data_IF_837473392407
#
_entry.id   IF_837473392407
#
_cell.length_a   1.000
_cell.length_b   1.000
_cell.length_c   1.000
_cell.angle_alpha   90.00
_cell.angle_beta   90.00
_cell.angle_gamma   90.00
#
_symmetry.space_group_name_H-M   'P 1'
#
loop_
_entity.id
_entity.type
_entity.pdbx_description
1 polymer ?
#
# COMPACT_ATOMS: atom_id res chain seq x y z
N UNK A 1 -17.96 2.78 37.82
CA UNK A 1 -18.23 1.41 38.75
C UNK A 1 -17.73 0.08 37.31
N UNK A 2 -16.86 -0.26 37.20
CA UNK A 2 -16.22 -1.08 35.78
C UNK A 2 -17.69 -2.47 35.92
N UNK A 3 -18.39 -2.72 35.08
CA UNK A 3 -18.80 -4.42 35.07
C UNK A 3 -18.25 -4.94 35.24
N UNK A 4 -18.21 -6.26 35.59
CA UNK A 4 -17.25 -7.15 35.12
C UNK A 4 -17.58 -7.56 33.50
N UNK A 5 -16.77 -7.87 32.81
CA UNK A 5 -17.25 -8.26 31.36
C UNK A 5 -17.70 -9.56 31.32
N UNK A 6 -18.69 -10.20 30.40
CA UNK A 6 -19.22 -11.37 30.45
C UNK A 6 -17.62 -12.10 29.78
N UNK A 7 -17.82 -12.95 30.72
CA UNK A 7 -16.84 -14.32 30.24
C UNK A 7 -16.91 -15.03 28.77
N UNK A 8 -17.84 -15.05 28.55
CA UNK A 8 -18.35 -15.56 27.06
C UNK A 8 -17.94 -14.64 26.16
N UNK A 9 -17.86 -13.75 26.22
CA UNK A 9 -17.80 -12.08 25.57
C UNK A 9 -16.24 -11.97 24.74
N UNK A 10 -15.55 -12.70 25.24
CA UNK A 10 -14.29 -12.79 23.84
C UNK A 10 -14.21 -13.69 23.13
N UNK A 11 -14.99 -14.84 23.55
CA UNK A 11 -15.49 -16.25 22.25
C UNK A 11 -16.06 -15.49 21.17
N UNK A 12 -17.27 -14.36 21.63
CA UNK A 12 -18.04 -14.40 20.61
C UNK A 12 -17.22 -13.07 19.70
N UNK A 13 -16.60 -11.75 20.38
CA UNK A 13 -15.84 -10.84 19.73
C UNK A 13 -14.84 -11.62 18.70
N UNK A 14 -14.55 -12.93 19.61
CA UNK A 14 -13.19 -13.81 18.71
C UNK A 14 -14.10 -14.14 17.36
N UNK A 15 -15.03 -14.76 17.37
CA UNK A 15 -15.71 -14.95 16.11
C UNK A 15 -15.98 -14.43 15.05
N UNK A 16 -16.99 -13.49 16.17
CA UNK A 16 -17.31 -12.32 14.88
C UNK A 16 -16.24 -11.66 14.23
N UNK A 17 -14.65 -11.17 14.48
CA UNK A 17 -14.09 -10.96 14.05
C UNK A 17 -13.53 -11.87 13.06
N UNK A 18 -13.82 -13.27 13.45
CA UNK A 18 -12.72 -13.98 12.48
C UNK A 18 -13.86 -13.80 10.95
N UNK A 19 -15.35 -13.91 11.24
CA UNK A 19 -16.26 -13.87 10.05
C UNK A 19 -15.84 -12.70 9.35
N UNK A 20 -16.17 -11.13 10.06
CA UNK A 20 -15.94 -10.09 9.63
C UNK A 20 -15.12 -9.53 8.87
N UNK A 21 -13.84 -9.78 9.07
CA UNK A 21 -12.45 -9.51 8.69
C UNK A 21 -11.70 -10.68 8.39
N UNK A 22 -11.73 -11.64 9.88
CA UNK A 22 -9.88 -12.54 8.97
C UNK A 22 -10.60 -13.70 8.20
N UNK A 23 -11.86 -14.22 7.61
CA UNK A 23 -11.83 -15.25 6.75
C UNK A 23 -11.78 -14.04 5.39
N UNK A 24 -11.95 -12.94 5.11
CA UNK A 24 -11.82 -12.38 4.21
C UNK A 24 -10.12 -11.90 3.94
N UNK A 25 -9.40 -11.69 4.91
CA UNK A 25 -8.16 -11.78 5.30
C UNK A 25 -7.22 -12.95 4.76
N UNK A 26 -7.76 -14.00 5.29
CA UNK A 26 -6.85 -14.88 4.93
C UNK A 26 -7.35 -15.74 3.65
N UNK A 27 -8.78 -15.28 2.78
CA UNK A 27 -8.93 -15.84 1.51
C UNK A 27 -8.45 -14.96 0.65
N UNK A 28 -8.13 -13.34 0.72
CA UNK A 28 -7.06 -12.42 0.12
C UNK A 28 -5.65 -13.33 -0.17
N UNK A 29 -5.40 -13.81 0.92
CA UNK A 29 -3.92 -14.60 1.02
C UNK A 29 -3.54 -15.50 0.11
N UNK A 30 -4.81 -16.31 -0.36
CA UNK A 30 -4.77 -17.82 -1.18
C UNK A 30 -3.59 -17.50 -2.42
N UNK A 31 -2.89 -18.43 -2.84
CA UNK A 31 -2.29 -18.52 -3.77
C UNK A 31 -2.78 -18.32 -5.26
N UNK A 32 -2.49 -17.72 -6.72
CA UNK A 32 -3.10 -18.25 -7.65
C UNK A 32 -2.77 -19.67 -8.00
N UNK A 33 -4.00 -20.40 -8.42
CA UNK A 33 -3.76 -21.69 -8.80
C UNK A 33 -3.87 -21.64 -10.30
N UNK A 34 -2.29 -21.96 -10.99
CA UNK A 34 -2.23 -22.07 -12.11
C UNK A 34 -2.09 -23.17 -12.95
N UNK A 35 -2.44 -23.62 -14.00
CA UNK A 35 -2.06 -24.80 -14.86
C UNK A 35 -0.62 -24.78 -15.38
N UNK A 36 -0.46 -26.16 -15.34
CA UNK A 36 0.57 -26.42 -15.89
C UNK A 36 1.83 -25.49 -17.26
N UNK A 37 0.26 -24.96 -18.16
CA UNK A 37 0.82 -24.35 -18.93
C UNK A 37 0.91 -22.88 -19.21
N UNK A 38 0.11 -22.68 -18.04
CA UNK A 38 0.01 -21.27 -17.30
C UNK A 38 -0.94 -20.31 -18.45
N UNK A 39 -1.94 -21.23 -19.11
CA UNK A 39 -2.72 -20.47 -19.82
C UNK A 39 -4.19 -20.02 -18.90
N UNK A 40 -4.09 -20.79 -18.02
CA UNK A 40 -5.44 -20.33 -17.27
C UNK A 40 -5.17 -20.63 -15.51
N UNK A 41 -5.54 -19.31 -15.32
CA UNK A 41 -4.93 -19.08 -13.74
C UNK A 41 -6.20 -18.46 -12.75
N UNK A 42 -6.85 -19.32 -11.64
CA UNK A 42 -7.50 -19.50 -10.64
C UNK A 42 -7.47 -18.42 -9.58
N UNK A 43 -7.92 -17.13 -9.35
CA UNK A 43 -7.92 -16.07 -8.69
C UNK A 43 -9.50 -16.07 -7.84
N UNK A 44 -9.46 -16.25 -6.43
CA UNK A 44 -10.27 -15.97 -5.84
C UNK A 44 -10.98 -14.57 -5.72
N UNK A 45 -12.41 -13.63 -6.21
CA UNK A 45 -12.40 -12.38 -5.70
C UNK A 45 -13.05 -12.26 -4.99
N UNK A 46 -12.73 -12.35 -3.50
CA UNK A 46 -13.71 -11.99 -2.35
C UNK A 46 -13.95 -11.12 -1.63
N UNK A 47 -14.13 -10.53 -2.17
CA UNK A 47 -14.74 -9.08 -1.54
C UNK A 47 -16.87 -9.35 -1.21
N UNK A 48 -17.17 -10.62 -1.41
CA UNK A 48 -18.47 -10.77 -1.39
C UNK A 48 -19.05 -12.01 -1.46
N UNK A 49 -18.26 -13.10 -0.40
CA UNK A 49 -18.61 -14.26 0.13
C UNK A 49 -19.64 -13.29 1.38
N UNK A 50 -21.16 -14.86 0.77
CA UNK A 50 -22.71 -14.63 2.09
C UNK A 50 -22.07 -16.10 2.48
N UNK A 51 -22.70 -15.72 4.06
CA UNK A 51 -23.05 -17.05 4.56
C UNK A 51 -24.11 -16.81 4.86
N UNK A 52 -24.82 -17.75 4.74
CA UNK A 52 -26.56 -18.20 5.13
C UNK A 52 -26.65 -18.19 6.34
N UNK A 53 -27.55 -18.13 7.50
CA UNK A 53 -27.96 -18.46 8.25
C UNK A 53 -28.67 -19.95 8.45
N UNK A 54 -28.12 -21.01 9.48
CA UNK A 54 -28.33 -22.44 9.37
C UNK A 54 -29.98 -22.50 9.38
N UNK A 55 -30.29 -23.20 9.32
CA UNK A 55 -31.93 -23.65 8.96
C UNK A 55 -32.89 -24.24 10.01
N UNK A 56 -31.73 -25.26 10.75
CA UNK A 56 -31.90 -25.86 11.93
C UNK A 56 -31.93 -25.16 13.48
N UNK A 57 -32.78 -24.85 14.58
CA UNK A 57 -32.35 -23.76 15.14
C UNK A 57 -31.56 -25.43 16.50
N UNK A 58 -30.43 -24.59 17.25
CA UNK A 58 -29.60 -25.50 17.88
C UNK A 58 -30.28 -26.41 19.24
N UNK A 59 -31.16 -26.07 19.36
CA UNK A 59 -31.53 -27.20 20.41
C UNK A 59 -32.09 -28.55 19.29
N UNK A 60 -32.43 -28.52 18.62
CA UNK A 60 -32.71 -29.45 17.51
C UNK A 60 -31.67 -30.39 16.76
N UNK A 61 -30.58 -29.88 16.45
CA UNK A 61 -29.56 -29.63 16.41
C UNK A 61 -28.52 -30.50 17.12
N UNK A 62 -28.52 -30.25 18.87
CA UNK A 62 -28.21 -31.05 19.54
C UNK A 62 -28.74 -32.36 20.11
N UNK A 63 -30.72 -32.49 19.49
CA UNK A 63 -31.13 -33.68 19.76
C UNK A 63 -30.79 -34.78 18.73
N UNK A 64 -30.25 -34.32 17.77
CA UNK A 64 -30.40 -35.31 16.49
C UNK A 64 -29.02 -35.67 16.25
N UNK A 65 -27.86 -35.03 16.85
CA UNK A 65 -26.26 -34.96 17.10
C UNK A 65 -25.57 -34.50 15.56
N UNK A 66 -26.50 -33.38 15.51
CA UNK A 66 -25.63 -33.14 14.13
C UNK A 66 -24.65 -32.30 14.36
N UNK A 67 -24.22 -31.90 13.33
CA UNK A 67 -23.05 -30.90 13.43
C UNK A 67 -23.69 -28.82 12.84
N UNK A 68 -23.77 -27.90 13.75
CA UNK A 68 -24.42 -26.54 13.55
C UNK A 68 -23.13 -25.97 12.82
N UNK A 69 -23.94 -25.43 11.74
CA UNK A 69 -23.29 -24.77 10.31
C UNK A 69 -23.63 -24.03 9.14
N UNK A 70 -22.82 -23.25 8.53
CA UNK A 70 -23.28 -22.15 8.09
C UNK A 70 -22.74 -22.68 6.62
N UNK A 71 -23.73 -22.06 5.61
CA UNK A 71 -23.03 -22.74 3.89
C UNK A 71 -22.63 -21.12 3.58
N UNK A 72 -21.23 -21.82 3.08
CA UNK A 72 -20.44 -20.23 2.28
C UNK A 72 -20.59 -20.42 1.04
N UNK A 73 -21.79 -18.99 0.02
CA UNK A 73 -21.50 -18.83 -1.27
C UNK A 73 -20.54 -18.06 -1.37
N UNK A 74 -19.71 -18.45 -2.72
CA UNK A 74 -18.69 -17.70 -3.56
C UNK A 74 -19.65 -17.35 -4.61
N UNK A 75 -19.83 -16.37 -5.38
CA UNK A 75 -19.92 -16.14 -6.86
C UNK A 75 -19.11 -17.45 -7.85
N UNK A 76 -19.94 -17.85 -8.83
CA UNK A 76 -19.00 -18.74 -9.52
C UNK A 76 -19.01 -18.39 -11.31
N UNK A 77 -17.99 -18.66 -11.86
CA UNK A 77 -18.23 -17.96 -13.30
C UNK A 77 -18.81 -18.95 -14.06
N UNK A 78 -19.91 -18.24 -14.77
CA UNK A 78 -20.38 -19.12 -15.92
C UNK A 78 -20.02 -19.44 -17.40
N UNK A 79 -20.72 -20.08 -17.92
CA UNK A 79 -19.97 -20.20 -19.01
C UNK A 79 -19.83 -19.75 -20.24
N UNK A 80 -20.40 -18.56 -19.74
CA UNK A 80 -20.35 -16.93 -20.44
C UNK A 80 -19.05 -16.44 -19.86
N UNK A 81 -18.10 -16.76 -19.02
CA UNK A 81 -17.02 -16.02 -18.44
C UNK A 81 -17.53 -14.76 -17.67
N UNK A 82 -18.80 -14.81 -17.59
CA UNK A 82 -19.69 -13.97 -16.55
C UNK A 82 -19.77 -14.40 -15.04
N UNK A 83 -19.94 -13.34 -14.27
CA UNK A 83 -20.35 -13.43 -12.98
C UNK A 83 -21.77 -13.07 -12.50
N UNK A 84 -22.60 -13.66 -11.91
CA UNK A 84 -24.11 -13.00 -11.57
C UNK A 84 -24.14 -12.46 -10.21
N UNK A 85 -23.86 -11.03 -9.77
CA UNK A 85 -24.32 -10.80 -8.49
C UNK A 85 -25.25 -9.93 -8.28
N UNK A 86 -26.14 -10.06 -7.53
CA UNK A 86 -27.60 -9.71 -7.09
C UNK A 86 -28.46 -9.06 -8.08
N UNK A 87 -28.81 -10.45 -9.28
CA UNK A 87 -29.11 -10.50 -10.50
C UNK A 87 -28.89 -9.69 -11.88
N UNK A 88 -27.28 -9.20 -11.70
CA UNK A 88 -26.67 -8.50 -12.82
C UNK A 88 -25.20 -9.08 -13.15
N UNK A 89 -25.47 -9.72 -14.63
CA UNK A 89 -23.93 -9.59 -15.21
C UNK A 89 -23.25 -8.71 -14.94
N UNK A 90 -21.33 -9.18 -14.58
CA UNK A 90 -20.52 -8.72 -14.01
C UNK A 90 -19.32 -9.54 -15.12
N UNK A 91 -18.46 -8.70 -15.10
CA UNK A 91 -17.45 -9.02 -16.47
C UNK A 91 -16.21 -8.89 -15.48
N UNK A 92 -15.20 -9.70 -14.74
CA UNK A 92 -14.18 -9.30 -14.22
C UNK A 92 -13.02 -8.91 -15.22
N UNK A 93 -12.49 -7.67 -15.46
CA UNK A 93 -11.18 -6.75 -16.72
C UNK A 93 -10.01 -7.10 -15.42
N UNK A 94 -9.21 -8.25 -16.03
CA UNK A 94 -7.74 -8.05 -16.11
C UNK A 94 -7.03 -6.91 -16.43
N UNK A 95 -6.37 -6.47 -15.46
CA UNK A 95 -5.82 -4.83 -15.44
C UNK A 95 -4.45 -5.69 -15.38
N UNK A 96 -3.75 -4.48 -16.48
CA UNK A 96 -2.28 -5.08 -16.86
C UNK A 96 -1.67 -4.03 -15.83
N UNK A 97 -1.27 -3.97 -14.73
CA UNK A 97 0.10 -3.46 -14.18
C UNK A 97 1.43 -3.51 -14.46
N UNK A 98 1.92 -1.74 -14.59
CA UNK A 98 3.52 -2.16 -14.20
C UNK A 98 3.85 -3.34 -13.23
N UNK A 99 4.95 -4.30 -13.74
CA UNK A 99 5.92 -5.12 -12.92
C UNK A 99 6.57 -4.15 -11.86
N UNK A 100 6.73 -4.60 -10.72
CA UNK A 100 7.91 -4.21 -9.56
C UNK A 100 9.39 -3.54 -10.78
N UNK A 101 9.49 -2.76 -10.71
CA UNK A 101 10.69 -2.95 -10.92
C UNK A 101 11.12 -1.07 -11.37
N UNK A 102 12.62 -0.67 -11.76
CA UNK A 102 13.69 0.21 -12.04
C UNK A 102 12.93 0.78 -13.30
N UNK A 103 12.21 2.09 -13.66
CA UNK A 103 12.00 2.50 -14.77
C UNK A 103 12.63 3.65 -15.45
N UNK A 104 13.34 3.78 -16.11
CA UNK A 104 13.59 5.12 -16.78
C UNK A 104 13.05 5.82 -18.12
N UNK A 105 12.95 7.18 -17.90
CA UNK A 105 12.06 8.04 -19.14
C UNK A 105 13.38 9.31 -19.09
N UNK A 106 13.34 9.89 -20.45
CA UNK A 106 13.92 10.73 -20.80
C UNK A 106 12.30 11.53 -21.76
N UNK A 107 11.89 12.81 -21.09
CA UNK A 107 10.93 13.48 -22.08
C UNK A 107 11.57 14.72 -22.54
N UNK A 108 11.68 15.20 -23.73
CA UNK A 108 11.95 16.61 -23.88
C UNK A 108 10.74 17.05 -24.03
N UNK A 109 11.28 18.63 -22.81
CA UNK A 109 9.86 19.52 -23.07
C UNK A 109 10.12 20.70 -23.95
N UNK A 110 8.97 21.12 -24.29
CA UNK A 110 9.12 21.84 -25.63
C UNK A 110 9.74 23.28 -25.78
N UNK A 111 10.61 23.67 -24.77
CA UNK A 111 11.25 24.55 -24.63
C UNK A 111 12.89 24.15 -24.61
N UNK A 112 12.86 22.69 -25.30
CA UNK A 112 14.23 21.56 -25.85
C UNK A 112 15.10 21.28 -24.26
N UNK A 113 14.19 21.22 -23.75
CA UNK A 113 14.96 20.59 -22.02
C UNK A 113 14.74 19.16 -22.02
N UNK A 114 15.68 18.65 -21.78
CA UNK A 114 15.22 17.05 -21.22
C UNK A 114 15.08 17.16 -19.87
N UNK A 115 14.28 16.48 -19.51
CA UNK A 115 13.91 16.04 -17.95
C UNK A 115 14.21 14.33 -18.06
N UNK A 116 14.85 13.99 -16.94
CA UNK A 116 15.04 12.41 -16.69
C UNK A 116 14.42 12.19 -15.88
N UNK A 117 13.59 10.89 -16.06
CA UNK A 117 12.74 10.49 -14.46
C UNK A 117 12.98 8.84 -14.34
N UNK A 118 13.68 8.72 -13.09
CA UNK A 118 13.88 7.28 -12.76
C UNK A 118 12.42 6.74 -11.81
N UNK A 119 11.50 5.87 -12.02
CA UNK A 119 10.45 5.48 -11.07
C UNK A 119 10.74 3.95 -10.64
N UNK A 120 10.84 4.00 -9.25
CA UNK A 120 10.82 2.92 -8.80
C UNK A 120 9.45 2.23 -8.23
N UNK A 121 8.98 1.05 -8.87
CA UNK A 121 7.56 0.21 -8.57
C UNK A 121 8.07 -0.92 -7.70
N UNK A 122 7.24 -1.12 -6.15
CA UNK A 122 7.71 -2.00 -5.41
C UNK A 122 6.29 -3.09 -5.59
N UNK A 123 6.02 -4.27 -5.17
CA UNK A 123 5.80 -5.47 -4.60
C UNK A 123 4.44 -4.64 -3.21
N UNK A 124 5.32 -3.47 -2.82
CA UNK A 124 4.08 -3.54 -1.40
C UNK A 124 4.57 -1.89 -1.70
N UNK A 125 3.77 -0.99 -1.32
CA UNK A 125 4.16 0.36 -0.63
C UNK A 125 3.86 1.09 -1.81
N UNK A 126 4.09 2.55 -1.83
CA UNK A 126 4.19 3.60 -2.79
C UNK A 126 4.96 3.78 -3.89
N UNK A 127 4.97 4.14 -5.05
CA UNK A 127 5.65 4.45 -6.01
C UNK A 127 6.89 5.62 -5.79
N UNK A 128 7.64 5.63 -6.10
CA UNK A 128 8.93 6.74 -5.98
C UNK A 128 9.56 7.11 -6.96
N UNK A 129 9.06 8.32 -7.10
CA UNK A 129 9.70 9.03 -8.50
C UNK A 129 10.89 10.13 -8.48
N UNK A 130 12.38 9.76 -9.11
CA UNK A 130 13.31 10.83 -8.83
C UNK A 130 12.89 11.25 -10.53
N UNK A 131 13.55 12.88 -10.30
CA UNK A 131 13.49 13.57 -11.46
C UNK A 131 14.77 14.41 -11.37
N UNK A 132 15.41 14.49 -12.60
CA UNK A 132 16.07 15.86 -12.54
C UNK A 132 15.69 16.88 -13.56
N UNK A 133 15.92 18.25 -12.93
CA UNK A 133 15.38 18.92 -13.27
C UNK A 133 16.06 19.42 -14.38
N UNK A 134 16.03 20.90 -15.09
CA UNK A 134 16.72 21.55 -16.03
C UNK A 134 17.65 22.33 -15.25
N UNK A 135 17.82 22.41 -14.01
CA UNK A 135 18.81 22.71 -13.47
C UNK A 135 19.95 21.88 -12.84
N UNK A 136 19.71 20.53 -13.10
CA UNK A 136 20.52 19.37 -12.39
C UNK A 136 20.43 19.23 -11.14
N UNK A 137 18.79 19.43 -10.13
CA UNK A 137 18.21 19.04 -9.25
C UNK A 137 17.47 18.08 -9.29
N UNK A 138 18.20 17.73 -8.48
CA UNK A 138 17.36 15.94 -8.04
C UNK A 138 15.93 16.11 -7.33
N UNK A 139 14.85 15.73 -7.75
CA UNK A 139 13.70 16.28 -6.95
C UNK A 139 12.96 14.64 -6.68
N UNK A 140 12.57 14.45 -5.67
CA UNK A 140 11.67 13.05 -5.13
C UNK A 140 10.22 13.42 -5.01
N UNK A 141 9.28 11.90 -5.69
CA UNK A 141 8.11 11.60 -5.43
C UNK A 141 7.73 11.15 -4.39
N UNK A 142 6.94 10.85 -3.77
CA UNK A 142 6.72 9.66 -2.91
C UNK A 142 4.92 9.27 -2.95
N UNK A 143 4.83 8.47 -3.50
CA UNK A 143 3.48 7.95 -3.77
C UNK A 143 2.67 9.01 -4.33
N UNK A 144 3.33 9.90 -5.35
CA UNK A 144 2.47 10.98 -6.36
C UNK A 144 2.29 12.58 -5.68
N UNK A 145 2.97 12.31 -4.46
CA UNK A 145 2.80 13.65 -4.05
C UNK A 145 3.60 15.14 -4.18
N UNK A 146 3.68 15.51 -3.35
CA UNK A 146 4.65 16.99 -3.62
C UNK A 146 6.26 16.70 -4.05
N UNK A 147 7.14 17.26 -4.85
CA UNK A 147 8.24 17.41 -5.09
C UNK A 147 9.01 17.71 -4.16
N UNK A 148 9.94 17.07 -3.41
CA UNK A 148 10.66 17.13 -2.24
C UNK A 148 12.46 17.08 -2.68
N UNK A 149 12.98 17.39 -2.34
CA UNK A 149 14.78 17.84 -2.43
C UNK A 149 15.07 16.33 -2.29
N UNK A 150 16.17 15.52 -2.97
CA UNK A 150 16.59 14.08 -2.30
C UNK A 150 17.43 14.67 -1.58
N UNK A 151 17.46 15.83 -1.50
CA UNK A 151 18.45 15.86 -0.03
C UNK A 151 17.95 15.43 1.28
N UNK A 152 16.88 16.17 1.22
CA UNK A 152 15.48 16.02 2.35
C UNK A 152 15.25 14.30 2.72
N UNK A 153 15.12 13.70 1.73
CA UNK A 153 14.77 12.12 1.69
C UNK A 153 15.87 11.60 2.57
N UNK A 154 17.12 12.10 1.75
CA UNK A 154 18.74 11.11 2.24
C UNK A 154 18.58 11.51 3.77
N UNK A 155 18.73 12.93 3.78
CA UNK A 155 18.84 13.34 5.37
C UNK A 155 18.06 12.75 6.39
N UNK A 156 16.45 12.89 6.20
CA UNK A 156 15.83 12.16 6.91
C UNK A 156 16.12 10.47 7.08
N UNK A 157 16.24 10.01 5.88
CA UNK A 157 16.86 8.35 6.59
C UNK A 157 18.14 8.44 6.90
N UNK A 158 18.84 9.66 7.51
CA UNK A 158 20.03 9.00 8.48
C UNK A 158 21.38 9.55 8.00
N UNK A 159 21.70 9.99 6.44
CA UNK A 159 22.75 10.43 5.88
C UNK A 159 23.20 11.66 6.32
N UNK A 160 24.15 11.82 6.42
CA UNK A 160 24.97 13.38 5.97
C UNK A 160 25.44 13.68 4.90
N UNK A 161 25.65 15.05 4.85
CA UNK A 161 25.78 15.27 3.25
C UNK A 161 26.94 14.85 2.82
N UNK A 162 28.26 14.76 3.73
CA UNK A 162 29.70 14.43 3.53
C UNK A 162 29.71 12.76 2.93
N UNK A 163 28.88 11.80 4.02
CA UNK A 163 28.57 10.87 3.40
C UNK A 163 27.71 10.67 2.15
N UNK A 164 26.72 11.37 1.82
CA UNK A 164 25.91 11.52 0.46
C UNK A 164 27.14 11.52 -0.72
N UNK A 165 27.66 12.74 -0.37
CA UNK A 165 28.83 13.05 -1.43
C UNK A 165 30.09 11.75 -2.03
N UNK A 166 30.37 11.63 -0.80
CA UNK A 166 31.28 10.28 -0.21
C UNK A 166 30.73 8.76 -1.60
N UNK A 167 29.96 8.79 -1.23
CA UNK A 167 28.93 7.60 -1.82
C UNK A 167 28.32 7.53 -3.05
N UNK A 168 28.06 8.56 -4.05
CA UNK A 168 27.47 8.94 -5.22
C UNK A 168 28.27 8.90 -6.33
N UNK A 169 28.39 8.18 -7.40
CA UNK A 169 28.79 8.38 -8.80
C UNK A 169 28.83 10.05 -9.23
N UNK A 170 28.17 10.86 -9.10
CA UNK A 170 27.99 12.01 -9.50
C UNK A 170 28.05 12.90 -8.57
N UNK A 171 28.72 13.38 -7.74
CA UNK A 171 28.66 14.42 -6.37
C UNK A 171 28.08 16.01 -6.97
N UNK A 172 28.99 16.30 -8.41
CA UNK A 172 28.58 17.64 -8.27
C UNK A 172 27.04 18.17 -8.76
N UNK A 173 26.43 16.77 -8.78
CA UNK A 173 24.39 17.22 -8.88
C UNK A 173 23.89 17.68 -7.21
N UNK A 174 24.96 17.21 -6.63
CA UNK A 174 24.47 17.72 -4.87
C UNK A 174 25.08 18.77 -4.53
N UNK A 175 26.71 19.43 -5.09
CA UNK A 175 26.65 20.75 -4.87
C UNK A 175 25.79 22.03 -5.00
N UNK A 176 25.06 21.71 -6.28
CA UNK A 176 23.63 22.73 -6.78
C UNK A 176 22.98 22.99 -5.65
N UNK A 177 22.27 22.17 -4.88
CA UNK A 177 21.75 22.25 -3.59
C UNK A 177 22.15 22.43 -2.34
N UNK A 178 23.44 22.87 -2.20
CA UNK A 178 24.21 23.32 -0.88
C UNK A 178 23.85 24.77 -0.68
N UNK A 179 23.95 25.86 -1.80
CA UNK A 179 24.13 27.02 -1.71
C UNK A 179 22.58 27.61 -1.22
N UNK A 180 21.38 26.83 -1.47
CA UNK A 180 20.16 27.26 -1.37
C UNK A 180 19.30 27.40 -0.24
N UNK A 181 19.99 26.22 0.76
CA UNK A 181 19.40 26.10 2.37
C UNK A 181 20.13 25.40 3.28
N UNK A 182 20.33 25.66 4.50
CA UNK A 182 21.25 25.20 5.63
C UNK A 182 20.43 23.51 5.99
N UNK A 183 21.07 22.90 5.30
CA UNK A 183 20.75 20.80 5.81
C UNK A 183 20.56 21.10 6.93
N UNK A 184 19.99 21.42 7.84
CA UNK A 184 19.22 20.78 9.16
C UNK A 184 19.68 19.83 9.70
N UNK A 185 19.60 19.31 10.98
CA UNK A 185 19.68 18.28 11.48
C UNK A 185 19.04 17.07 11.46
N UNK A 186 18.69 16.06 11.29
CA UNK A 186 17.91 14.47 11.04
C UNK A 186 16.52 14.75 11.37
N UNK A 187 15.91 15.35 12.53
CA UNK A 187 14.98 15.93 12.59
C UNK A 187 14.17 16.56 12.04
N UNK A 188 14.93 17.65 11.33
CA UNK A 188 14.13 18.86 10.82
C UNK A 188 14.49 18.35 9.26
N UNK A 189 15.02 17.45 8.52
CA UNK A 189 14.75 16.76 7.62
C UNK A 189 13.10 15.68 7.32
N UNK A 190 12.97 15.03 8.87
CA UNK A 190 12.07 13.98 8.73
C UNK A 190 10.96 15.02 8.83
N UNK A 191 10.82 16.16 9.90
CA UNK A 191 9.91 16.84 9.72
C UNK A 191 9.61 17.73 8.82
N UNK A 192 10.41 18.07 7.68
CA UNK A 192 10.49 18.98 6.45
C UNK A 192 9.54 18.36 5.17
N UNK A 193 9.71 16.63 5.41
CA UNK A 193 9.84 15.11 4.61
C UNK A 193 8.23 15.13 5.23
N UNK A 194 7.75 14.93 6.39
CA UNK A 194 6.48 14.43 6.74
C UNK A 194 5.54 15.90 6.49
N UNK A 195 5.65 16.96 6.28
CA UNK A 195 4.53 17.80 5.86
C UNK A 195 4.45 18.40 4.43
N UNK A 196 5.56 18.02 3.83
CA UNK A 196 5.44 17.69 2.61
C UNK A 196 4.74 16.59 1.60
N UNK A 197 5.13 15.34 2.69
CA UNK A 197 4.31 14.19 1.78
C UNK A 197 3.20 14.03 2.35
N UNK A 198 2.78 15.05 3.84
CA UNK A 198 0.95 14.61 3.99
C UNK A 198 0.66 15.98 3.89
N UNK A 199 0.90 17.09 2.86
CA UNK A 199 0.62 18.11 2.80
C UNK A 199 -0.26 18.62 3.85
N UNK A 200 0.45 18.62 5.65
CA UNK A 200 0.04 19.59 6.45
C UNK A 200 0.71 21.07 6.04
N UNK A 201 0.32 22.12 6.20
CA UNK A 201 0.39 23.41 6.65
C UNK A 201 0.19 23.72 8.43
N UNK A 202 1.71 23.84 8.61
CA UNK A 202 1.23 24.34 10.17
C UNK A 202 2.93 23.64 11.04
N UNK A 203 3.16 24.43 12.18
CA UNK A 203 4.18 24.38 13.49
C UNK A 203 4.41 22.78 13.74
N UNK A 204 4.59 21.87 12.89
CA UNK A 204 4.71 20.60 12.91
C UNK A 204 6.18 20.48 14.07
N UNK A 205 6.22 20.08 15.55
CA UNK A 205 7.13 20.13 16.44
C UNK A 205 7.91 18.30 16.05
N UNK A 206 8.50 17.65 15.92
CA UNK A 206 9.56 16.71 15.71
C UNK A 206 8.94 16.12 17.11
N UNK A 207 8.71 14.51 16.75
CA UNK A 207 8.22 13.74 17.65
C UNK A 207 8.58 11.80 17.16
N UNK A 208 8.41 11.01 17.90
CA UNK A 208 8.99 9.63 17.62
C UNK A 208 8.27 9.07 16.85
N UNK A 209 7.23 9.64 17.07
CA UNK A 209 5.44 8.85 17.24
C UNK A 209 5.39 9.61 15.20
N UNK A 210 5.74 10.50 14.70
CA UNK A 210 5.40 11.59 13.61
C UNK A 210 6.43 10.44 12.67
N UNK A 211 7.72 9.86 13.12
CA UNK A 211 8.70 9.35 12.49
C UNK A 211 7.88 7.56 12.16
N UNK A 212 7.19 7.06 12.97
CA UNK A 212 6.95 6.10 13.46
C UNK A 212 5.34 6.15 12.18
N UNK A 213 4.28 7.29 12.03
CA UNK A 213 2.89 7.85 11.39
C UNK A 213 4.24 7.79 10.20
N UNK A 214 4.74 7.93 9.74
CA UNK A 214 5.34 8.68 8.23
C UNK A 214 6.15 7.15 7.88
N UNK A 215 6.61 6.06 8.52
CA UNK A 215 6.87 4.79 7.89
C UNK A 215 5.75 4.42 7.45
N UNK A 216 4.75 3.83 8.46
CA UNK A 216 3.77 3.72 8.04
C UNK A 216 2.65 3.97 6.79
N UNK A 217 2.91 5.08 7.00
CA UNK A 217 2.10 6.12 5.76
C UNK A 217 2.50 5.52 4.08
N UNK A 218 4.01 5.50 4.68
CA UNK A 218 5.21 4.64 2.92
C UNK A 218 5.09 3.36 2.97
N UNK A 219 4.77 2.75 3.92
CA UNK A 219 4.10 0.84 3.96
C UNK A 219 3.01 1.12 3.59
N UNK A 220 1.75 1.95 4.06
CA UNK A 220 0.99 1.22 3.76
C UNK A 220 0.00 2.04 2.64
N UNK A 221 0.58 2.83 1.80
CA UNK A 221 -0.09 3.45 0.59
C UNK A 221 0.17 2.18 -0.15
N UNK A 222 -0.87 1.41 -0.60
CA UNK A 222 -1.13 0.30 -1.46
C UNK A 222 -1.21 1.23 -2.91
N UNK A 223 -1.06 0.35 -3.82
CA UNK A 223 -0.90 0.98 -5.18
C UNK A 223 -2.58 0.84 -5.73
#
# INVERSE_FOLDING_TARGET
MSAIPGFNQIQFEGFCRFIDQGLAEELSKFPKIEDTNQEIDFEFFLERYQLVEPLIKERDVVYESLAYSSELYIPIMTSLGAFIVNGIYRIVINQILQSPGIYYQSELKDNGISVYTGTIISDWGGRLELEIDRKARIWVRVSRQQKLSILVLLSAMGLNIREILENVCYPELFLSFLNDKKIGSKENAILEFYQQFACVEGDAVFSESLSKDLQKKILSTKM
#
